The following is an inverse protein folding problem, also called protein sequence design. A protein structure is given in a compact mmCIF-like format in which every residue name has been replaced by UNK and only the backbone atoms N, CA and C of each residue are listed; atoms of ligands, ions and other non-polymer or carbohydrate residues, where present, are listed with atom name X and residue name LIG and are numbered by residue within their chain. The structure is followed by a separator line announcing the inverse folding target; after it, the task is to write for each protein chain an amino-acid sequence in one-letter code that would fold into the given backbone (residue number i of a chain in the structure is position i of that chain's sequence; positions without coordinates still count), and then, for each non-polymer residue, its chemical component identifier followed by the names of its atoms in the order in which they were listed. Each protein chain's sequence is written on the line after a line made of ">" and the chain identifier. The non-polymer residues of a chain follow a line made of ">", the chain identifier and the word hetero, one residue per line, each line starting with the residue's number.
data_IF_224340566467
#
_entry.id   IF_224340566467
#
_cell.length_a   1.000
_cell.length_b   1.000
_cell.length_c   1.000
_cell.angle_alpha   90.00
_cell.angle_beta   90.00
_cell.angle_gamma   90.00
#
_symmetry.space_group_name_H-M   'P 1'
#
loop_
_entity.id
_entity.type
_entity.pdbx_description
1 polymer ?
#
# COMPACT_ATOMS: atom_id res chain seq x y z
N UNK A 1 -15.90 36.83 78.14
CA UNK A 1 -16.84 35.47 78.31
C UNK A 1 -16.69 34.80 76.64
N UNK A 2 -15.59 34.47 76.23
CA UNK A 2 -14.43 33.40 76.74
C UNK A 2 -14.99 32.37 77.99
N UNK A 3 -15.03 31.57 76.90
CA UNK A 3 -15.16 29.77 77.07
C UNK A 3 -15.93 28.63 76.09
N UNK A 4 -15.21 28.52 74.95
CA UNK A 4 -15.19 27.62 73.90
C UNK A 4 -13.49 27.67 73.45
N UNK A 5 -13.02 28.63 73.13
CA UNK A 5 -11.76 28.47 72.44
C UNK A 5 -10.63 27.94 73.01
N UNK A 6 -10.61 26.76 74.43
CA UNK A 6 -9.61 26.86 74.75
C UNK A 6 -9.13 25.23 74.97
N UNK A 7 -9.78 24.53 74.52
CA UNK A 7 -9.82 22.96 74.88
C UNK A 7 -9.64 22.18 73.95
N UNK A 8 -8.71 23.11 72.34
CA UNK A 8 -8.02 21.60 71.23
C UNK A 8 -6.86 22.19 71.19
N UNK A 9 -5.91 23.27 71.64
CA UNK A 9 -5.05 23.60 71.44
C UNK A 9 -3.79 23.64 72.61
N UNK A 10 -4.05 22.06 73.52
CA UNK A 10 -3.40 21.21 74.28
C UNK A 10 -2.57 20.03 73.91
N UNK A 11 -2.92 19.39 73.10
CA UNK A 11 -1.93 17.97 72.71
C UNK A 11 -1.02 18.56 71.19
N UNK A 12 -0.26 19.15 70.89
CA UNK A 12 0.94 19.49 70.49
C UNK A 12 2.17 19.24 71.43
N UNK A 13 2.82 18.10 71.30
CA UNK A 13 4.03 17.58 71.90
C UNK A 13 4.43 16.46 71.24
N UNK A 14 5.22 16.57 70.43
CA UNK A 14 6.61 15.31 69.81
C UNK A 14 5.91 14.02 69.30
N UNK A 15 6.23 14.03 67.95
CA UNK A 15 6.97 13.08 67.49
C UNK A 15 7.15 11.97 67.79
N UNK A 16 7.24 10.67 67.35
CA UNK A 16 8.04 9.50 67.00
C UNK A 16 7.07 8.84 66.16
N UNK A 17 7.41 8.54 64.59
CA UNK A 17 7.39 7.00 63.88
C UNK A 17 6.07 6.06 64.35
N UNK A 18 5.02 6.14 62.96
CA UNK A 18 4.08 5.54 62.70
C UNK A 18 2.84 5.93 61.88
N UNK A 19 3.20 5.59 60.18
CA UNK A 19 2.74 6.01 59.47
C UNK A 19 2.18 6.95 58.49
N UNK A 20 2.83 7.26 57.37
CA UNK A 20 2.56 8.41 56.66
C UNK A 20 1.85 8.00 55.85
N UNK A 21 0.35 8.10 55.73
CA UNK A 21 -0.76 7.79 54.96
C UNK A 21 -0.60 8.85 53.67
N UNK A 22 -0.24 8.45 52.54
CA UNK A 22 0.51 9.66 51.79
C UNK A 22 -0.54 9.04 50.84
N UNK A 23 -1.67 10.36 50.89
CA UNK A 23 -2.71 10.36 49.71
C UNK A 23 -2.07 10.62 48.69
N UNK A 24 -1.34 9.41 47.92
CA UNK A 24 -0.71 9.86 46.36
C UNK A 24 -1.72 8.70 45.60
N UNK A 25 -2.95 9.25 44.92
CA UNK A 25 -3.42 8.85 43.60
C UNK A 25 -4.47 9.70 43.14
N UNK A 26 -4.27 10.65 42.67
CA UNK A 26 -4.72 11.00 40.96
C UNK A 26 -3.66 10.43 40.37
N UNK A 27 -4.27 9.19 40.32
CA UNK A 27 -4.06 8.62 38.69
C UNK A 27 -5.36 8.58 38.09
N UNK A 28 -5.25 9.51 37.50
CA UNK A 28 -5.69 9.57 36.23
C UNK A 28 -6.10 7.89 35.64
N UNK A 29 -7.73 7.59 36.01
CA UNK A 29 -7.91 6.01 34.95
C UNK A 29 -7.25 5.78 33.15
N UNK A 30 -5.91 5.45 33.91
CA UNK A 30 -5.11 4.81 32.46
C UNK A 30 -6.43 4.26 31.87
N UNK A 31 -6.74 4.13 30.94
CA UNK A 31 -7.87 3.90 29.98
C UNK A 31 -7.13 2.86 29.71
N UNK A 32 -7.13 1.82 30.39
CA UNK A 32 -6.38 0.18 29.57
C UNK A 32 -7.36 -0.28 28.29
N UNK A 33 -6.92 0.61 27.73
CA UNK A 33 -7.98 -0.12 26.11
C UNK A 33 -7.32 -1.81 25.96
N UNK A 34 -6.92 -2.67 26.89
CA UNK A 34 -6.41 -3.71 26.92
C UNK A 34 -7.19 -4.95 26.82
N UNK A 35 -8.87 -5.10 27.27
CA UNK A 35 -9.29 -5.79 26.62
C UNK A 35 -10.23 -6.13 25.68
N UNK A 36 -10.26 -4.96 24.75
CA UNK A 36 -10.47 -4.93 23.34
C UNK A 36 -10.13 -5.18 22.20
N UNK A 37 -8.82 -5.38 22.16
CA UNK A 37 -7.64 -5.04 21.05
C UNK A 37 -7.28 -7.04 21.24
N UNK A 38 -7.61 -7.32 22.51
CA UNK A 38 -7.16 -8.47 22.21
C UNK A 38 -8.67 -10.01 21.83
N UNK A 39 -9.79 -8.99 22.00
CA UNK A 39 -11.11 -9.91 21.32
C UNK A 39 -10.64 -9.21 19.51
N UNK A 40 -10.23 -8.15 19.44
CA UNK A 40 -10.31 -8.15 17.95
C UNK A 40 -8.90 -8.59 17.27
N UNK A 41 -8.03 -8.92 17.99
CA UNK A 41 -6.85 -9.52 17.59
C UNK A 41 -7.14 -11.44 17.14
N UNK A 42 -8.13 -11.81 18.63
CA UNK A 42 -8.52 -13.06 18.05
C UNK A 42 -9.41 -13.51 16.90
N UNK A 43 -10.16 -12.15 16.74
CA UNK A 43 -11.26 -12.64 15.59
C UNK A 43 -10.40 -12.35 14.42
N UNK A 44 -9.35 -11.74 14.44
CA UNK A 44 -8.56 -11.13 12.98
C UNK A 44 -8.40 -12.90 12.68
N UNK A 45 -7.62 -12.90 14.01
CA UNK A 45 -6.27 -14.87 13.84
C UNK A 45 -8.02 -15.43 13.08
N UNK A 46 -8.75 -15.62 13.52
CA UNK A 46 -9.90 -16.76 13.52
C UNK A 46 -10.02 -16.44 11.81
N UNK A 47 -10.67 -15.07 11.30
CA UNK A 47 -10.81 -14.94 9.72
C UNK A 47 -9.89 -15.40 9.19
N UNK A 48 -8.66 -14.87 9.26
CA UNK A 48 -7.08 -15.00 8.51
C UNK A 48 -7.10 -16.50 8.29
N UNK A 49 -6.93 -17.68 9.31
CA UNK A 49 -7.20 -18.96 9.29
C UNK A 49 -7.97 -19.28 8.48
N UNK A 50 -9.52 -18.70 8.53
CA UNK A 50 -10.91 -19.56 7.67
C UNK A 50 -10.37 -18.96 6.51
N UNK A 51 -9.88 -17.93 6.37
CA UNK A 51 -9.23 -17.45 4.72
C UNK A 51 -7.95 -18.72 4.08
N UNK A 52 -7.37 -19.01 4.92
CA UNK A 52 -6.56 -19.63 4.55
C UNK A 52 -6.74 -21.07 4.16
N UNK A 53 -7.90 -21.17 5.21
CA UNK A 53 -8.58 -23.02 5.13
C UNK A 53 -9.47 -22.90 3.24
N UNK A 54 -9.97 -21.76 3.38
CA UNK A 54 -10.84 -21.72 2.26
C UNK A 54 -9.77 -21.63 0.42
N UNK A 55 -8.81 -21.27 1.15
CA UNK A 55 -7.65 -20.46 -0.24
C UNK A 55 -6.91 -21.96 -0.56
N UNK A 56 -6.81 -22.89 0.31
CA UNK A 56 -6.06 -24.04 0.50
C UNK A 56 -7.21 -25.35 0.64
N UNK A 57 -8.54 -24.93 0.03
CA UNK A 57 -9.45 -25.99 -0.51
C UNK A 57 -9.14 -25.80 -2.01
N UNK A 58 -9.75 -27.29 -2.57
CA UNK A 58 -9.02 -27.51 -3.64
C UNK A 58 -10.33 -27.10 -4.69
N UNK A 59 -11.78 -26.76 -4.75
CA UNK A 59 -13.06 -26.27 -4.77
C UNK A 59 -12.87 -24.86 -5.24
N UNK A 60 -12.27 -24.39 -3.96
CA UNK A 60 -12.04 -22.65 -4.07
C UNK A 60 -10.82 -22.28 -4.80
N UNK A 61 -9.85 -23.20 -4.88
CA UNK A 61 -8.33 -22.86 -5.91
C UNK A 61 -8.98 -23.37 -7.44
N UNK A 62 -9.82 -23.94 -7.91
CA UNK A 62 -10.57 -24.17 -9.13
C UNK A 62 -11.46 -22.87 -9.52
N UNK A 63 -12.25 -22.33 -8.15
CA UNK A 63 -13.17 -20.96 -8.72
C UNK A 63 -12.07 -19.88 -8.98
N UNK A 64 -11.14 -20.13 -8.92
CA UNK A 64 -10.12 -18.80 -8.50
C UNK A 64 -9.19 -18.39 -10.09
N UNK A 65 -8.85 -19.73 -10.15
CA UNK A 65 -7.82 -20.40 -11.53
C UNK A 65 -8.92 -20.10 -12.58
N UNK A 66 -10.39 -20.42 -12.85
CA UNK A 66 -11.73 -20.50 -13.56
C UNK A 66 -11.79 -18.91 -13.54
N UNK A 67 -12.07 -17.81 -12.54
CA UNK A 67 -12.35 -16.88 -12.90
C UNK A 67 -11.07 -15.78 -13.12
N UNK A 68 -9.98 -16.03 -12.95
CA UNK A 68 -8.50 -15.81 -13.39
C UNK A 68 -8.66 -16.13 -14.98
N UNK A 69 -8.70 -17.30 -15.41
CA UNK A 69 -8.74 -17.51 -16.54
C UNK A 69 -9.88 -17.11 -17.91
N UNK A 70 -11.07 -16.67 -16.96
CA UNK A 70 -12.27 -16.28 -17.82
C UNK A 70 -11.99 -14.47 -18.19
N UNK A 71 -11.09 -14.04 -16.69
CA UNK A 71 -10.25 -12.45 -16.86
C UNK A 71 -9.40 -12.63 -17.98
N UNK A 72 -8.21 -14.02 -18.03
CA UNK A 72 -7.42 -13.19 -19.31
C UNK A 72 -7.67 -13.75 -20.41
N UNK A 73 -9.00 -14.19 -20.85
CA UNK A 73 -9.91 -15.10 -21.74
C UNK A 73 -10.37 -13.46 -22.29
N UNK A 74 -10.76 -12.46 -21.23
CA UNK A 74 -11.63 -11.23 -21.69
C UNK A 74 -10.99 -10.21 -22.15
N UNK A 75 -9.25 -10.23 -22.08
CA UNK A 75 -8.50 -9.32 -21.95
C UNK A 75 -7.19 -9.85 -22.90
N UNK A 76 -6.98 -10.25 -23.94
CA UNK A 76 -6.41 -11.32 -24.67
C UNK A 76 -4.52 -10.63 -25.08
N UNK A 77 -4.31 -9.61 -23.89
CA UNK A 77 -3.20 -8.74 -24.56
C UNK A 77 -1.92 -9.79 -23.99
N UNK A 78 -1.89 -10.58 -23.18
CA UNK A 78 -0.57 -11.39 -22.41
C UNK A 78 -0.69 -12.70 -23.01
N UNK A 79 -0.46 -13.60 -23.48
CA UNK A 79 0.14 -14.63 -23.44
C UNK A 79 0.80 -15.34 -21.79
N UNK A 80 1.26 -14.33 -21.34
CA UNK A 80 1.88 -14.11 -19.87
C UNK A 80 0.59 -14.43 -18.85
N UNK A 81 -0.44 -13.98 -19.20
CA UNK A 81 -0.95 -13.88 -18.31
C UNK A 81 -2.40 -15.23 -17.96
N UNK A 82 -2.48 -16.15 -19.43
CA UNK A 82 -2.60 -17.09 -18.66
C UNK A 82 -1.99 -18.84 -18.05
N UNK A 83 -0.17 -18.61 -18.32
CA UNK A 83 0.80 -19.04 -17.91
C UNK A 83 1.34 -18.27 -16.73
N UNK A 84 0.97 -17.45 -16.79
CA UNK A 84 1.67 -16.79 -15.01
C UNK A 84 0.03 -16.26 -13.84
N UNK A 85 -1.04 -16.72 -14.42
CA UNK A 85 -2.37 -16.77 -13.72
C UNK A 85 -2.08 -17.95 -12.92
N UNK A 86 -1.87 -19.04 -13.39
CA UNK A 86 -1.31 -20.55 -12.96
C UNK A 86 -0.33 -20.85 -12.44
N UNK A 87 0.71 -20.29 -12.72
CA UNK A 87 1.99 -20.18 -11.72
C UNK A 87 1.88 -19.15 -10.55
N UNK A 88 1.54 -18.17 -10.87
CA UNK A 88 1.47 -17.44 -9.48
C UNK A 88 0.38 -17.73 -8.69
N UNK A 89 -0.42 -18.37 -9.40
CA UNK A 89 -1.71 -18.40 -8.20
C UNK A 89 -1.34 -18.99 -6.85
N UNK A 90 -0.72 -20.36 -7.44
CA UNK A 90 0.29 -21.58 -6.41
C UNK A 90 0.94 -21.23 -5.28
N UNK A 91 2.03 -19.89 -5.93
CA UNK A 91 2.74 -19.60 -5.46
C UNK A 91 2.37 -18.12 -4.39
N UNK A 92 1.37 -18.00 -4.74
CA UNK A 92 0.54 -16.73 -4.03
C UNK A 92 -0.07 -17.23 -2.90
N UNK A 93 -0.88 -18.16 -3.00
CA UNK A 93 -1.57 -19.59 -1.50
C UNK A 93 -0.56 -19.99 -1.02
N UNK A 94 0.79 -20.37 -1.29
CA UNK A 94 1.93 -21.02 -0.34
C UNK A 94 2.19 -20.05 0.06
N UNK A 95 2.33 -18.72 -0.40
CA UNK A 95 3.10 -17.67 0.25
C UNK A 95 2.22 -17.08 1.15
N UNK A 96 0.90 -16.67 0.99
CA UNK A 96 -0.13 -16.61 1.94
C UNK A 96 -0.43 -17.60 3.33
N UNK A 97 -0.53 -18.55 2.76
CA UNK A 97 -0.47 -19.57 3.95
C UNK A 97 0.74 -19.68 4.59
N UNK A 98 2.10 -19.43 4.51
CA UNK A 98 3.24 -19.17 5.14
C UNK A 98 2.94 -17.78 6.10
N UNK A 99 2.68 -16.77 5.26
CA UNK A 99 2.46 -15.12 5.81
C UNK A 99 1.70 -15.44 6.92
N UNK A 100 0.66 -16.26 7.08
CA UNK A 100 -0.69 -16.66 7.85
C UNK A 100 -0.41 -17.31 8.91
N UNK A 101 0.39 -18.51 8.70
CA UNK A 101 1.10 -19.16 9.73
C UNK A 101 2.48 -18.98 10.43
N UNK A 102 3.71 -17.85 10.20
CA UNK A 102 5.03 -17.77 10.54
C UNK A 102 5.17 -16.41 10.74
N UNK A 103 5.83 -15.66 11.77
CA UNK A 103 6.62 -14.88 12.26
C UNK A 103 6.33 -13.43 11.19
N UNK A 104 5.19 -12.96 11.78
CA UNK A 104 4.77 -11.31 11.61
C UNK A 104 3.29 -11.77 10.95
N UNK A 105 2.83 -12.37 11.52
CA UNK A 105 1.01 -12.55 11.58
C UNK A 105 0.37 -11.30 11.00
N UNK A 106 0.06 -11.44 10.02
CA UNK A 106 -0.92 -10.58 9.18
C UNK A 106 -1.46 -9.39 9.86
N UNK A 107 -2.29 -10.44 11.13
CA UNK A 107 -3.19 -9.63 12.12
C UNK A 107 -2.13 -8.42 12.97
N UNK A 108 -0.69 -8.65 13.54
CA UNK A 108 -0.21 -7.88 14.01
C UNK A 108 0.41 -7.17 12.94
N UNK A 109 0.69 -7.33 11.61
CA UNK A 109 0.95 -6.44 10.77
C UNK A 109 0.21 -5.17 10.39
N UNK A 110 -1.38 -6.04 10.20
CA UNK A 110 -2.57 -4.87 10.54
C UNK A 110 -2.80 -4.15 11.84
N UNK A 111 -1.44 -4.46 12.74
CA UNK A 111 -1.63 -3.67 14.24
C UNK A 111 -3.06 -4.10 15.05
N UNK A 112 -4.09 -5.07 14.48
CA UNK A 112 -4.86 -5.71 15.54
C UNK A 112 -4.61 -6.15 16.62
N UNK A 113 -2.96 -7.12 16.26
CA UNK A 113 -2.77 -7.97 17.60
C UNK A 113 -1.56 -7.12 18.09
N UNK A 114 -1.38 -6.62 19.71
CA UNK A 114 -0.57 -5.83 20.42
C UNK A 114 0.56 -6.38 20.13
N UNK A 115 1.24 -5.93 19.55
CA UNK A 115 3.03 -6.45 20.07
C UNK A 115 2.89 -5.05 21.22
N UNK A 116 2.97 -5.64 22.48
CA UNK A 116 4.16 -5.00 23.38
C UNK A 116 5.26 -4.98 22.65
N UNK A 117 5.98 -4.12 21.92
CA UNK A 117 7.12 -4.19 21.18
C UNK A 117 7.11 -3.11 20.96
N UNK A 118 8.30 -1.65 20.80
CA UNK A 118 8.45 -0.48 20.47
C UNK A 118 8.96 -1.48 19.31
N UNK A 119 8.79 -1.41 18.29
CA UNK A 119 8.75 -1.50 17.08
C UNK A 119 8.94 -0.50 16.53
N UNK A 120 10.47 0.25 16.78
CA UNK A 120 11.06 0.82 16.18
C UNK A 120 10.74 0.88 14.68
N UNK A 121 9.82 1.45 13.78
CA UNK A 121 10.03 1.11 12.80
C UNK A 121 11.50 1.42 12.07
N UNK A 122 11.49 0.53 11.07
CA UNK A 122 12.85 0.51 10.64
C UNK A 122 13.20 2.12 10.41
N UNK A 123 13.65 2.71 10.85
CA UNK A 123 13.96 4.59 10.82
C UNK A 123 14.98 4.62 9.18
N UNK A 124 14.45 4.11 8.06
CA UNK A 124 14.66 4.17 6.57
C UNK A 124 13.95 4.86 5.66
N UNK A 125 12.51 5.06 6.17
CA UNK A 125 12.17 5.99 5.23
C UNK A 125 11.12 6.68 6.05
N UNK A 126 10.62 7.63 5.47
CA UNK A 126 9.46 8.58 6.04
C UNK A 126 8.14 8.95 5.11
N UNK A 127 7.07 7.96 5.19
CA UNK A 127 6.42 8.32 3.57
C UNK A 127 5.06 9.55 4.17
N UNK A 128 5.49 10.53 2.95
CA UNK A 128 4.09 11.87 3.24
C UNK A 128 3.38 11.88 2.16
N UNK A 129 2.70 12.82 1.93
CA UNK A 129 2.14 13.47 1.11
C UNK A 129 2.44 14.60 1.14
N UNK A 130 2.62 15.11 -0.17
CA UNK A 130 2.59 16.41 -0.21
C UNK A 130 1.23 17.20 -0.90
N UNK A 131 1.24 19.07 -0.78
CA UNK A 131 0.10 19.67 -0.85
C UNK A 131 -0.39 19.40 -2.00
N UNK A 132 0.33 18.94 -3.21
CA UNK A 132 -0.51 18.07 -4.37
C UNK A 132 -0.98 16.82 -4.35
N UNK A 133 -0.88 16.01 -3.33
CA UNK A 133 -1.47 14.79 -3.09
C UNK A 133 -0.52 13.47 -3.66
N UNK A 134 0.56 13.87 -3.65
CA UNK A 134 1.79 13.04 -4.34
C UNK A 134 2.80 11.96 -3.14
N UNK A 135 2.52 10.91 -3.20
CA UNK A 135 3.29 10.04 -2.25
C UNK A 135 4.88 10.35 -2.37
N UNK A 136 5.61 10.88 -1.50
CA UNK A 136 6.90 10.78 -1.35
C UNK A 136 7.47 10.34 -0.20
N UNK A 137 8.80 9.71 -0.12
CA UNK A 137 9.35 8.79 0.41
C UNK A 137 10.52 9.40 1.09
N UNK A 138 10.95 10.13 1.63
CA UNK A 138 12.26 10.18 2.16
C UNK A 138 13.37 9.69 3.36
N UNK A 139 14.70 9.12 2.62
CA UNK A 139 15.29 8.29 3.09
C UNK A 139 16.19 9.03 4.17
N UNK A 140 16.08 8.45 5.37
CA UNK A 140 16.83 8.82 6.49
C UNK A 140 18.37 9.38 6.44
N UNK A 141 19.01 8.92 5.89
CA UNK A 141 20.58 9.25 5.53
C UNK A 141 21.04 9.58 3.86
N UNK A 142 21.13 10.98 3.69
CA UNK A 142 22.34 11.36 2.62
C UNK A 142 22.57 11.12 1.62
N UNK A 143 21.39 10.16 0.96
CA UNK A 143 21.29 10.33 -0.61
C UNK A 143 20.27 11.09 -1.07
N UNK A 144 20.61 12.04 -1.84
CA UNK A 144 19.38 13.04 -2.86
C UNK A 144 18.91 12.36 -3.83
N UNK A 145 18.53 11.28 -3.60
CA UNK A 145 17.70 10.00 -4.49
C UNK A 145 16.19 10.17 -3.98
N UNK A 146 15.38 10.98 -4.17
CA UNK A 146 14.12 10.90 -4.03
C UNK A 146 13.65 9.81 -4.70
N UNK A 147 13.31 9.40 -4.15
CA UNK A 147 12.19 7.94 -5.15
C UNK A 147 11.11 8.37 -5.28
N UNK A 148 10.55 9.05 -6.03
CA UNK A 148 9.33 9.62 -6.25
C UNK A 148 8.61 8.45 -7.05
N UNK A 149 7.42 7.95 -6.49
CA UNK A 149 6.72 7.45 -7.00
C UNK A 149 5.66 8.01 -7.63
N UNK A 150 5.58 8.35 -8.35
CA UNK A 150 4.65 9.26 -9.36
C UNK A 150 3.78 8.55 -10.34
N UNK A 151 2.58 7.86 -9.83
CA UNK A 151 1.87 7.09 -10.55
C UNK A 151 1.39 7.44 -11.72
N UNK A 152 1.30 8.97 -12.07
CA UNK A 152 1.34 9.30 -13.50
C UNK A 152 2.26 8.72 -14.21
N UNK A 153 3.88 8.67 -14.07
CA UNK A 153 4.37 8.36 -14.65
C UNK A 153 4.76 7.24 -14.77
N UNK A 154 4.86 6.26 -13.86
CA UNK A 154 4.03 4.93 -14.19
C UNK A 154 2.81 4.30 -14.92
N UNK A 155 2.07 4.74 -15.29
CA UNK A 155 0.65 4.65 -16.01
C UNK A 155 0.93 4.99 -16.98
N UNK A 156 2.13 6.37 -17.92
CA UNK A 156 2.38 6.96 -18.89
C UNK A 156 3.53 5.44 -19.79
N UNK A 157 4.33 5.21 -18.54
CA UNK A 157 5.30 4.52 -18.74
C UNK A 157 4.95 2.80 -19.27
N UNK A 158 3.73 2.35 -18.70
CA UNK A 158 3.08 1.36 -19.09
C UNK A 158 2.49 1.38 -19.99
N UNK A 159 1.55 2.44 -20.58
CA UNK A 159 1.22 2.50 -21.38
C UNK A 159 1.48 2.59 -23.11
N UNK A 160 2.59 3.47 -22.62
CA UNK A 160 3.45 3.35 -24.17
C UNK A 160 4.39 2.08 -24.20
N UNK A 161 4.45 1.49 -23.44
CA UNK A 161 5.35 -0.17 -23.03
C UNK A 161 4.10 -1.26 -24.27
N UNK A 162 2.68 -1.05 -23.85
CA UNK A 162 1.88 -1.36 -24.58
C UNK A 162 1.72 -1.61 -26.01
N UNK A 163 1.55 0.18 -26.00
CA UNK A 163 1.22 0.83 -27.72
C UNK A 163 2.78 0.17 -28.36
N UNK A 164 4.14 0.12 -27.87
CA UNK A 164 5.17 -0.26 -28.33
C UNK A 164 4.68 -2.06 -28.93
N UNK A 165 4.79 -2.59 -28.00
CA UNK A 165 4.21 -3.92 -28.03
C UNK A 165 3.32 -4.60 -29.21
N UNK A 166 2.09 -3.76 -29.18
CA UNK A 166 1.30 -3.99 -30.31
C UNK A 166 1.84 -3.21 -31.44
N UNK A 167 2.60 -2.36 -31.81
CA UNK A 167 3.01 -1.49 -33.00
C UNK A 167 3.63 -2.62 -34.05
N UNK A 168 3.42 -2.46 -35.78
CA UNK A 168 4.39 -3.47 -36.37
C UNK A 168 5.52 -2.54 -36.58
N UNK A 169 6.70 -3.09 -37.02
CA UNK A 169 8.13 -3.30 -37.19
C UNK A 169 8.19 -1.98 -37.95
N UNK A 170 7.52 -1.93 -39.02
CA UNK A 170 7.43 -0.75 -39.68
C UNK A 170 6.26 0.49 -38.94
N UNK A 171 6.62 1.34 -38.51
CA UNK A 171 5.87 2.17 -37.44
C UNK A 171 5.70 3.47 -38.73
N UNK A 172 4.49 3.23 -39.09
CA UNK A 172 3.50 4.53 -40.00
C UNK A 172 2.44 5.10 -39.11
N UNK A 173 2.40 6.23 -39.34
CA UNK A 173 1.30 7.16 -38.90
C UNK A 173 0.20 6.45 -38.98
N UNK A 174 -0.69 6.11 -39.92
CA UNK A 174 -1.55 5.14 -39.80
C UNK A 174 -1.67 3.89 -39.02
N UNK A 175 -0.85 3.06 -38.82
CA UNK A 175 -0.79 2.26 -37.96
C UNK A 175 -0.72 2.71 -36.58
N UNK A 176 -0.27 3.64 -36.18
CA UNK A 176 -0.02 4.57 -34.30
C UNK A 176 -1.61 5.36 -34.16
N UNK A 177 -1.91 5.41 -35.08
CA UNK A 177 -3.64 6.52 -35.33
C UNK A 177 -4.25 5.37 -34.77
N UNK A 178 -4.31 3.90 -35.51
CA UNK A 178 -5.19 2.81 -35.55
C UNK A 178 -5.21 2.46 -34.41
N UNK A 179 -3.87 2.04 -34.05
CA UNK A 179 -4.01 1.75 -32.67
C UNK A 179 -4.11 2.28 -31.40
N UNK A 180 -4.06 3.60 -31.81
CA UNK A 180 -4.55 4.36 -30.01
C UNK A 180 -6.03 4.49 -30.09
N UNK A 181 -6.85 4.78 -31.59
CA UNK A 181 -8.10 4.30 -31.43
C UNK A 181 -8.95 3.10 -30.60
N UNK A 182 -8.17 2.19 -30.38
CA UNK A 182 -8.45 0.89 -29.96
C UNK A 182 -7.92 0.55 -28.60
N UNK A 183 -6.15 0.55 -28.17
CA UNK A 183 -5.98 0.54 -27.31
C UNK A 183 -6.64 0.35 -25.89
N UNK A 184 -7.45 1.52 -25.62
CA UNK A 184 -8.58 1.59 -24.47
C UNK A 184 -9.53 0.36 -23.92
N UNK A 185 -9.80 -0.12 -25.42
CA UNK A 185 -10.79 -1.11 -25.58
C UNK A 185 -9.80 -2.59 -24.96
N UNK A 186 -8.63 -2.67 -25.10
CA UNK A 186 -7.40 -3.89 -24.84
C UNK A 186 -7.49 -3.60 -23.15
N UNK A 187 -7.57 -2.00 -22.59
CA UNK A 187 -7.70 -2.43 -20.95
C UNK A 187 -8.78 -2.70 -20.29
N UNK A 188 -8.52 -3.13 -18.96
CA UNK A 188 -9.54 -3.16 -18.01
C UNK A 188 -10.39 -2.24 -17.79
N UNK A 189 -11.75 -2.74 -17.74
CA UNK A 189 -13.10 -1.73 -17.95
C UNK A 189 -12.47 -0.41 -16.19
N UNK A 190 -11.73 -0.82 -15.35
CA UNK A 190 -11.60 0.20 -14.21
C UNK A 190 -10.57 1.00 -14.54
N UNK A 191 -9.80 0.69 -15.97
CA UNK A 191 -8.91 2.41 -16.54
C UNK A 191 -9.25 2.72 -18.00
N UNK A 192 -10.38 2.08 -18.15
CA UNK A 192 -10.70 2.58 -19.71
C UNK A 192 -11.13 4.00 -19.96
N UNK A 193 -11.71 4.81 -18.47
CA UNK A 193 -12.12 6.30 -18.17
C UNK A 193 -10.87 7.04 -18.32
N UNK A 194 -9.77 6.18 -17.86
CA UNK A 194 -8.41 7.21 -17.68
C UNK A 194 -7.57 7.08 -19.08
N UNK A 195 -7.50 5.88 -19.37
CA UNK A 195 -6.92 5.63 -21.36
C UNK A 195 -7.53 6.80 -21.92
N UNK A 196 -8.66 6.83 -21.91
CA UNK A 196 -9.12 7.52 -22.98
C UNK A 196 -9.25 9.15 -22.84
N UNK A 197 -9.07 9.47 -21.31
CA UNK A 197 -8.69 10.99 -21.14
C UNK A 197 -6.99 11.08 -21.41
N UNK A 198 -6.43 10.04 -21.56
CA UNK A 198 -4.91 10.15 -22.06
C UNK A 198 -4.70 10.14 -23.55
N UNK A 199 -5.30 9.38 -23.99
CA UNK A 199 -5.60 9.59 -25.35
C UNK A 199 -5.95 10.49 -25.97
N UNK A 200 -6.97 11.25 -25.25
CA UNK A 200 -7.88 12.73 -26.08
C UNK A 200 -6.62 13.77 -25.48
N UNK A 201 -6.26 12.99 -24.56
CA UNK A 201 -4.96 14.80 -23.54
C UNK A 201 -3.52 14.87 -24.76
N UNK A 202 -2.81 13.37 -25.24
CA UNK A 202 -1.53 13.06 -25.39
C UNK A 202 -1.81 12.65 -27.21
N UNK A 203 -2.93 11.77 -27.26
CA UNK A 203 -2.91 11.44 -28.47
C UNK A 203 -1.52 11.88 -29.85
N UNK A 204 -1.99 12.97 -30.22
CA UNK A 204 -1.63 13.98 -31.51
C UNK A 204 0.01 14.38 -30.77
N UNK A 205 0.39 14.24 -29.32
CA UNK A 205 1.84 14.12 -29.33
C UNK A 205 2.57 12.79 -29.15
N UNK A 206 2.10 12.08 -29.05
CA UNK A 206 2.10 10.25 -28.91
C UNK A 206 2.68 10.08 -30.28
N UNK A 207 1.85 10.29 -31.53
CA UNK A 207 1.69 9.59 -32.51
C UNK A 207 3.62 10.52 -33.11
N UNK A 208 3.51 11.84 -33.14
CA UNK A 208 4.95 12.07 -33.42
C UNK A 208 6.16 11.37 -32.50
N UNK A 209 6.08 11.38 -31.31
CA UNK A 209 6.63 11.07 -30.34
C UNK A 209 7.20 9.44 -30.82
N UNK A 210 6.14 8.19 -31.50
CA UNK A 210 6.21 7.12 -31.22
C UNK A 210 6.71 6.53 -33.00
N UNK A 211 6.39 7.53 -33.87
CA UNK A 211 7.60 7.49 -35.19
C UNK A 211 8.85 8.02 -35.03
N UNK A 212 9.33 9.20 -33.79
CA UNK A 212 10.76 9.02 -33.20
C UNK A 212 10.96 7.57 -32.94
N UNK A 213 10.77 6.47 -31.91
CA UNK A 213 11.38 5.61 -31.81
C UNK A 213 11.97 5.96 -30.54
N UNK A 214 11.08 6.58 -30.18
CA UNK A 214 11.60 7.22 -28.47
C UNK A 214 11.35 5.78 -27.57
N UNK A 215 12.22 5.82 -26.31
CA UNK A 215 11.93 5.04 -25.76
C UNK A 215 11.18 5.67 -24.53
N UNK A 216 9.89 4.60 -23.63
CA UNK A 216 8.52 5.14 -23.29
C UNK A 216 9.31 5.93 -22.14
N UNK A 217 10.12 5.90 -21.03
CA UNK A 217 10.14 6.93 -20.61
C UNK A 217 10.82 8.25 -21.51
N UNK A 218 11.37 8.72 -22.45
CA UNK A 218 11.31 9.96 -22.65
C UNK A 218 10.23 10.38 -23.43
N UNK A 219 9.55 9.46 -24.15
CA UNK A 219 8.23 10.36 -24.41
C UNK A 219 7.46 10.31 -22.91
N UNK A 220 6.92 9.60 -22.16
CA UNK A 220 6.72 10.37 -20.39
C UNK A 220 7.45 11.83 -19.71
N UNK A 221 8.59 11.91 -20.36
CA UNK A 221 9.29 12.70 -19.78
C UNK A 221 8.93 14.24 -20.58
N UNK A 222 8.65 13.93 -22.10
CA UNK A 222 8.65 14.52 -23.27
C UNK A 222 7.08 15.37 -23.31
N UNK A 223 6.15 14.41 -22.46
CA UNK A 223 4.89 14.72 -21.98
C UNK A 223 4.68 15.21 -20.78
N UNK A 224 5.53 15.60 -20.14
CA UNK A 224 5.78 16.63 -18.70
C UNK A 224 5.36 15.21 -17.70
N UNK A 225 5.31 13.93 -17.47
CA UNK A 225 4.97 12.67 -17.25
C UNK A 225 5.35 12.09 -15.86
N UNK A 226 6.74 12.51 -16.37
CA UNK A 226 8.24 12.13 -15.70
C UNK A 226 9.04 13.53 -15.58
N UNK A 227 9.44 13.47 -14.29
CA UNK A 227 10.50 14.74 -13.75
C UNK A 227 12.01 14.52 -13.72
N UNK A 228 12.62 13.44 -14.18
CA UNK A 228 13.69 12.55 -14.26
C UNK A 228 13.96 12.05 -15.28
N UNK A 229 15.07 12.08 -15.93
CA UNK A 229 15.61 10.79 -16.71
C UNK A 229 15.70 9.44 -16.31
N UNK A 230 15.17 8.36 -16.63
CA UNK A 230 15.67 7.12 -15.95
C UNK A 230 16.94 6.70 -15.84
N UNK A 231 16.99 6.80 -13.85
CA UNK A 231 18.12 5.95 -13.61
C UNK A 231 18.13 4.53 -14.09
N UNK A 232 19.02 4.04 -14.83
CA UNK A 232 19.45 2.79 -15.09
C UNK A 232 19.83 2.13 -14.21
N UNK A 233 18.67 1.12 -13.92
CA UNK A 233 19.05 -0.01 -13.01
C UNK A 233 20.21 -0.99 -13.62
N UNK A 234 20.92 -0.77 -13.51
CA UNK A 234 22.34 -1.67 -13.50
C UNK A 234 22.53 -2.74 -12.44
#
# INVERSE_FOLDING_TARGET
>A
MQFVFVAFFLFTSTLTSGWARSVDHLTEPRTSSIPMMNSTCTDCKKIVQLLTEMLSNQDSQHLVEKALDKFCYEHPVIPLCMDGAKTYIHLVIRHFSALANQNGDICSMLGLCGSQSERKAPSEFTVGLNEQGLLYAKPSRGTNQEVQINPICNFCMFFIKTIESMLPKERTEEAIVNLLEKICDYLPSQYRDTCDNFVEKYGKQLIDLLLSSLPPHAICTALGLCLFPEMPMS
#
